data_IF_144035629443
#
_entry.id   IF_144035629443
#
_cell.length_a   1.000
_cell.length_b   1.000
_cell.length_c   1.000
_cell.angle_alpha   90.00
_cell.angle_beta   90.00
_cell.angle_gamma   90.00
#
_symmetry.space_group_name_H-M   'P 1'
#
loop_
_entity.id
_entity.type
_entity.pdbx_description
1 polymer ?
#
# COMPACT_ATOMS: atom_id res chain seq x y z
N UNK A 1 -8.62 -41.94 53.66
CA UNK A 1 -9.32 -41.77 51.96
C UNK A 1 -10.15 -40.41 52.01
N UNK A 2 -9.17 -39.39 51.96
CA UNK A 2 -8.05 -39.43 51.59
C UNK A 2 -7.51 -38.01 51.00
N UNK A 3 -6.49 -37.70 51.77
CA UNK A 3 -5.68 -36.52 51.72
C UNK A 3 -4.94 -36.69 50.16
N UNK A 4 -4.78 -37.71 49.70
CA UNK A 4 -4.54 -37.57 48.14
C UNK A 4 -5.55 -37.01 47.52
N UNK A 5 -6.66 -37.40 47.37
CA UNK A 5 -7.80 -36.49 47.01
C UNK A 5 -7.98 -35.21 46.96
N UNK A 6 -7.66 -35.01 48.41
CA UNK A 6 -7.37 -33.41 48.45
C UNK A 6 -6.42 -32.59 47.89
N UNK A 7 -5.25 -32.97 47.45
CA UNK A 7 -3.55 -32.65 47.13
C UNK A 7 -4.28 -33.01 45.62
N UNK A 8 -4.45 -34.03 45.22
CA UNK A 8 -5.02 -33.75 43.50
C UNK A 8 -6.27 -33.01 43.04
N UNK A 9 -7.11 -32.65 44.15
CA UNK A 9 -8.01 -31.53 43.82
C UNK A 9 -7.34 -30.40 43.59
N UNK A 10 -6.39 -30.00 44.69
CA UNK A 10 -5.79 -28.60 44.45
C UNK A 10 -4.39 -28.82 43.27
N UNK A 11 -4.18 -29.78 43.39
CA UNK A 11 -2.99 -29.87 41.80
C UNK A 11 -3.96 -29.54 40.52
N UNK A 12 -5.11 -29.58 40.45
CA UNK A 12 -5.61 -29.93 39.50
C UNK A 12 -6.41 -28.48 39.21
N UNK A 13 -7.12 -27.88 40.19
CA UNK A 13 -7.03 -26.01 40.01
C UNK A 13 -6.09 -25.23 40.47
N UNK A 14 -4.39 -25.87 40.99
CA UNK A 14 -3.52 -25.31 40.40
C UNK A 14 -2.87 -25.36 38.91
N UNK A 15 -2.99 -26.10 38.32
CA UNK A 15 -3.15 -27.00 36.54
C UNK A 15 -4.23 -25.93 35.86
N UNK A 16 -5.38 -25.94 36.15
CA UNK A 16 -6.49 -25.15 35.88
C UNK A 16 -6.35 -23.75 35.98
N UNK A 17 -5.62 -22.89 36.60
CA UNK A 17 -5.46 -21.65 36.95
C UNK A 17 -4.39 -21.49 36.27
N UNK A 18 -3.10 -22.09 36.43
CA UNK A 18 -1.71 -22.20 34.81
C UNK A 18 -1.93 -22.38 34.04
N UNK A 19 -3.02 -22.76 33.26
CA UNK A 19 -3.58 -22.81 32.07
C UNK A 19 -4.72 -21.62 31.60
N UNK A 20 -5.31 -21.07 32.56
CA UNK A 20 -6.52 -19.74 32.35
C UNK A 20 -5.23 -18.23 32.55
N UNK A 21 -3.91 -18.93 33.06
CA UNK A 21 -2.84 -17.49 33.05
C UNK A 21 -2.11 -18.14 31.96
N UNK A 22 -1.96 -19.19 31.00
CA UNK A 22 -1.29 -19.47 30.46
C UNK A 22 -1.84 -18.80 28.95
N UNK A 23 -3.05 -18.79 28.77
CA UNK A 23 -4.46 -18.52 27.89
C UNK A 23 -4.72 -16.74 27.94
N UNK A 24 -4.16 -16.57 28.57
CA UNK A 24 -4.42 -14.80 29.07
C UNK A 24 -3.06 -14.12 28.88
N UNK A 25 -1.93 -14.74 28.32
CA UNK A 25 -0.62 -14.18 28.10
C UNK A 25 -0.71 -13.52 26.73
N UNK A 26 -1.58 -13.87 25.69
CA UNK A 26 -1.67 -12.71 24.46
C UNK A 26 -1.97 -11.50 24.61
N UNK A 27 -2.19 -10.68 25.26
CA UNK A 27 -2.28 -9.32 25.93
C UNK A 27 -1.13 -8.41 25.21
N UNK A 28 -0.50 -8.64 24.69
CA UNK A 28 0.60 -7.66 23.86
C UNK A 28 0.08 -6.61 22.97
N UNK A 29 -0.83 -5.46 23.92
CA UNK A 29 -1.81 -4.92 23.00
C UNK A 29 -1.23 -4.06 22.08
N UNK A 30 -1.45 -4.92 20.89
CA UNK A 30 -1.10 -4.36 19.08
C UNK A 30 -2.76 -4.58 18.72
N UNK A 31 -3.21 -3.52 18.42
CA UNK A 31 -4.03 -3.49 17.33
C UNK A 31 -4.25 -3.79 15.97
N UNK A 32 -4.27 -5.35 15.54
CA UNK A 32 -4.49 -5.56 14.45
C UNK A 32 -5.45 -5.04 13.32
N UNK A 33 -4.74 -4.54 12.56
CA UNK A 33 -5.78 -4.02 11.47
C UNK A 33 -6.00 -5.43 10.61
N UNK A 34 -7.31 -5.86 11.01
CA UNK A 34 -8.03 -6.89 10.85
C UNK A 34 -9.20 -6.63 9.83
N UNK A 35 -9.28 -6.47 8.46
CA UNK A 35 -10.66 -6.74 7.71
C UNK A 35 -11.62 -7.41 8.21
N UNK A 36 -12.97 -7.31 8.63
CA UNK A 36 -13.75 -8.41 8.54
C UNK A 36 -14.26 -8.06 7.29
N UNK A 37 -14.27 -9.26 6.26
CA UNK A 37 -14.76 -8.76 4.74
C UNK A 37 -16.69 -9.63 5.42
N UNK A 38 -16.93 -8.78 4.53
CA UNK A 38 -18.85 -9.06 4.65
C UNK A 38 -19.16 -9.43 3.08
N UNK A 39 -18.93 -10.53 2.61
CA UNK A 39 -18.84 -11.02 0.99
C UNK A 39 -20.02 -10.93 0.49
N UNK A 40 -21.47 -10.97 1.71
CA UNK A 40 -23.11 -10.66 1.25
C UNK A 40 -23.31 -8.92 1.06
N UNK A 41 -22.31 -7.78 1.20
CA UNK A 41 -22.62 -6.72 1.48
C UNK A 41 -22.20 -6.27 0.07
N UNK A 42 -20.98 -7.19 -0.70
CA UNK A 42 -19.85 -6.09 -1.63
C UNK A 42 -20.90 -5.68 -2.64
N UNK A 43 -21.94 -6.10 -3.06
CA UNK A 43 -22.54 -5.78 -4.22
C UNK A 43 -23.63 -5.19 -3.56
N UNK A 44 -24.41 -4.95 -2.47
CA UNK A 44 -25.42 -4.56 -1.96
C UNK A 44 -25.37 -2.77 -2.37
N UNK A 45 -25.91 -2.48 -2.68
CA UNK A 45 -26.23 -0.78 -3.30
C UNK A 45 -26.52 0.17 -1.76
N UNK A 46 -25.81 0.97 -1.47
CA UNK A 46 -25.55 1.61 -0.60
C UNK A 46 -26.63 2.63 0.06
N UNK A 47 -26.87 2.31 1.38
CA UNK A 47 -28.29 3.46 1.48
C UNK A 47 -28.25 5.13 1.41
N UNK A 48 -29.33 5.57 0.99
CA UNK A 48 -28.92 7.07 1.17
C UNK A 48 -28.72 7.83 2.84
N UNK A 49 -27.28 7.99 3.64
CA UNK A 49 -26.77 8.45 4.52
C UNK A 49 -27.76 9.67 4.24
N UNK A 50 -27.58 10.44 5.70
CA UNK A 50 -28.19 11.36 5.95
C UNK A 50 -26.97 12.41 5.68
N UNK A 51 -26.97 13.77 5.45
CA UNK A 51 -25.73 14.60 4.95
C UNK A 51 -25.28 14.87 6.03
N UNK A 52 -25.54 14.91 7.16
CA UNK A 52 -25.03 15.77 8.76
C UNK A 52 -23.94 14.42 8.66
N UNK A 53 -24.02 13.23 8.43
CA UNK A 53 -22.74 12.14 8.64
C UNK A 53 -21.88 12.28 6.76
N UNK A 54 -22.35 13.18 6.25
CA UNK A 54 -21.59 13.63 4.91
C UNK A 54 -20.46 14.98 5.72
N UNK A 55 -19.46 14.97 4.85
CA UNK A 55 -18.27 16.19 5.05
C UNK A 55 -18.34 17.22 4.81
N UNK A 56 -18.37 18.20 4.81
CA UNK A 56 -18.60 19.43 3.93
C UNK A 56 -17.41 19.73 3.10
N UNK A 57 -16.39 19.53 3.25
CA UNK A 57 -15.01 19.67 2.35
C UNK A 57 -13.99 18.60 2.43
N UNK A 58 -13.98 17.50 3.15
CA UNK A 58 -13.11 16.56 3.14
C UNK A 58 -13.64 15.96 1.59
N UNK A 59 -12.74 15.14 0.64
CA UNK A 59 -12.72 14.77 -0.44
C UNK A 59 -13.20 12.96 0.08
N UNK A 60 -14.69 12.98 -0.16
CA UNK A 60 -15.58 11.15 -0.04
C UNK A 60 -16.07 11.31 -1.98
N UNK A 61 -16.31 9.86 -1.95
CA UNK A 61 -16.86 10.12 -3.27
C UNK A 61 -18.23 10.05 -3.47
N UNK A 62 -19.12 10.07 -4.33
CA UNK A 62 -20.53 10.59 -4.24
C UNK A 62 -21.00 9.62 -3.30
N UNK A 63 -21.00 7.81 -2.98
CA UNK A 63 -20.81 6.97 -2.45
C UNK A 63 -20.09 6.07 -2.45
N UNK A 64 -20.76 5.04 -1.91
CA UNK A 64 -19.93 3.59 -1.49
C UNK A 64 -18.98 3.58 -0.48
N UNK A 65 -18.02 2.73 -0.46
CA UNK A 65 -16.76 2.76 -0.07
C UNK A 65 -15.40 2.97 -0.81
N UNK A 66 -14.78 4.11 -0.10
CA UNK A 66 -13.26 4.28 -0.73
C UNK A 66 -12.28 3.84 0.78
N UNK A 67 -11.08 3.28 0.10
CA UNK A 67 -9.60 3.35 1.29
C UNK A 67 -8.62 3.79 1.07
N UNK A 68 -7.66 3.17 0.38
CA UNK A 68 -6.34 4.03 -0.08
C UNK A 68 -6.52 4.70 -1.38
N UNK A 69 -5.94 6.28 -0.72
CA UNK A 69 -5.31 7.27 -2.29
C UNK A 69 -4.63 6.63 -2.87
N UNK A 70 -4.47 6.62 -4.40
CA UNK A 70 -3.85 5.64 -4.97
C UNK A 70 -3.11 7.09 -6.28
N UNK A 71 -2.02 7.15 -6.78
CA UNK A 71 -1.04 7.26 -7.81
C UNK A 71 -1.60 8.93 -7.62
N UNK A 72 -1.41 9.68 -7.04
CA UNK A 72 -1.70 11.61 -6.61
C UNK A 72 -0.40 11.90 -7.71
N UNK A 73 -0.86 12.57 -7.91
CA UNK A 73 0.07 13.44 -9.10
C UNK A 73 -0.53 14.84 -9.67
N UNK A 74 0.34 15.98 -10.33
CA UNK A 74 -0.25 16.80 -10.87
C UNK A 74 0.87 16.98 -12.13
N UNK A 75 -0.11 17.05 -13.05
CA UNK A 75 -0.39 16.68 -14.64
C UNK A 75 -0.94 17.75 -15.78
N UNK A 76 -0.46 18.16 -16.15
CA UNK A 76 -1.14 19.27 -17.12
C UNK A 76 -2.35 20.21 -16.38
N UNK A 77 -1.77 21.01 -15.54
CA UNK A 77 -2.55 21.33 -14.61
C UNK A 77 -3.71 21.56 -13.71
N UNK A 78 -3.64 20.17 -13.52
CA UNK A 78 -5.02 19.05 -12.49
C UNK A 78 -4.06 18.25 -11.76
N UNK A 79 -4.37 18.54 -10.50
CA UNK A 79 -4.23 17.53 -9.77
C UNK A 79 -5.31 16.08 -9.62
N UNK A 80 -4.55 15.41 -10.17
CA UNK A 80 -5.29 13.70 -10.35
C UNK A 80 -5.00 12.97 -8.65
N UNK A 81 -6.42 12.81 -8.47
CA UNK A 81 -6.55 11.75 -7.05
C UNK A 81 -7.13 10.27 -7.67
N UNK A 82 -6.33 9.37 -7.41
CA UNK A 82 -7.12 8.34 -7.70
C UNK A 82 -7.02 7.59 -6.46
N UNK A 83 -8.02 6.45 -6.37
CA UNK A 83 -8.02 6.07 -5.00
C UNK A 83 -9.59 4.17 -5.02
N UNK A 84 -8.99 3.82 -3.95
CA UNK A 84 -9.66 2.05 -3.99
C UNK A 84 -10.93 2.83 -3.81
N UNK A 85 -11.95 2.19 -4.95
CA UNK A 85 -13.28 2.00 -4.54
C UNK A 85 -14.06 0.76 -4.80
N UNK A 86 -15.40 0.33 -3.78
CA UNK A 86 -16.38 -0.51 -4.26
C UNK A 86 -16.95 0.39 -5.45
N UNK A 87 -17.86 0.20 -6.69
CA UNK A 87 -18.75 0.42 -7.37
C UNK A 87 -20.25 0.00 -6.81
N UNK A 88 -20.35 -1.31 -6.24
CA UNK A 88 -21.34 -1.84 -5.89
C UNK A 88 -21.63 -2.35 -4.51
N UNK A 89 -21.04 -1.64 -3.60
CA UNK A 89 -21.05 -1.65 -2.54
C UNK A 89 -20.81 -0.32 -1.05
N UNK A 90 -21.16 -0.45 -0.28
CA UNK A 90 -20.22 0.55 1.40
C UNK A 90 -19.78 -0.38 2.00
N UNK A 91 -18.72 -1.63 1.65
CA UNK A 91 -18.18 -2.19 2.55
C UNK A 91 -17.01 -2.62 1.22
N UNK A 92 -15.96 -2.94 2.08
CA UNK A 92 -14.33 -3.49 0.99
C UNK A 92 -14.58 -4.94 0.10
N UNK A 93 -14.68 -4.60 -1.58
CA UNK A 93 -14.92 -5.68 -2.02
C UNK A 93 -14.70 -5.17 -4.07
N UNK A 94 -14.71 -5.63 -4.74
CA UNK A 94 -14.71 -5.31 -6.19
C UNK A 94 -14.17 -4.09 -6.18
N UNK A 95 -12.84 -3.79 -5.84
CA UNK A 95 -11.76 -2.92 -5.74
C UNK A 95 -11.73 -2.72 -7.45
N UNK A 96 -11.56 -1.53 -7.50
CA UNK A 96 -11.39 -0.66 -8.78
C UNK A 96 -10.14 0.53 -8.31
N UNK A 97 -9.87 1.42 -9.36
CA UNK A 97 -9.22 2.82 -9.10
C UNK A 97 -10.50 3.80 -9.33
N UNK A 98 -11.37 4.32 -8.66
CA UNK A 98 -12.12 5.79 -9.14
C UNK A 98 -11.22 6.65 -9.07
N UNK A 99 -11.63 7.74 -10.26
CA UNK A 99 -10.45 8.88 -10.44
C UNK A 99 -11.12 10.32 -10.28
N UNK A 100 -10.75 11.05 -9.50
CA UNK A 100 -10.84 12.45 -10.04
C UNK A 100 -10.37 13.70 -9.67
N UNK A 101 -10.16 14.88 -10.24
CA UNK A 101 -9.43 15.73 -10.78
C UNK A 101 -10.04 17.21 -10.00
N UNK A 102 -8.78 17.97 -9.96
CA UNK A 102 -9.36 19.20 -9.00
C UNK A 102 -7.92 20.51 -9.31
N UNK A 103 -8.22 21.28 -9.34
CA UNK A 103 -7.56 22.59 -10.16
C UNK A 103 -6.36 23.03 -8.63
N UNK A 104 -7.31 23.08 -7.90
CA UNK A 104 -6.82 23.58 -6.36
C UNK A 104 -7.04 22.76 -4.89
N UNK A 105 -6.96 21.11 -5.10
CA UNK A 105 -7.10 20.58 -4.10
C UNK A 105 -8.25 20.50 -3.43
N UNK A 106 -8.90 21.81 -3.70
CA UNK A 106 -9.98 21.90 -2.49
C UNK A 106 -11.70 21.10 -3.55
N UNK A 107 -11.64 21.93 -4.75
CA UNK A 107 -12.90 21.45 -5.28
C UNK A 107 -12.57 20.62 -6.38
N UNK A 108 -13.42 19.04 -6.34
CA UNK A 108 -12.73 18.09 -6.95
C UNK A 108 -14.25 17.72 -8.17
N UNK A 109 -13.77 17.50 -9.32
CA UNK A 109 -14.62 16.84 -10.32
C UNK A 109 -14.75 15.15 -10.26
N UNK A 110 -15.37 14.30 -10.29
CA UNK A 110 -15.55 12.90 -10.61
C UNK A 110 -15.35 12.66 -11.56
N UNK A 111 -14.14 11.96 -12.18
CA UNK A 111 -14.43 11.12 -13.81
C UNK A 111 -14.56 9.64 -13.63
N UNK A 112 -14.48 8.82 -14.42
CA UNK A 112 -15.01 7.70 -14.82
C UNK A 112 -13.60 6.53 -13.91
N UNK A 113 -14.21 5.48 -13.85
CA UNK A 113 -13.08 4.64 -13.15
C UNK A 113 -11.61 4.61 -13.93
N UNK A 114 -10.25 4.38 -13.36
CA UNK A 114 -9.44 4.62 -14.30
C UNK A 114 -8.74 3.49 -14.42
N UNK A 115 -8.51 2.01 -13.77
CA UNK A 115 -7.92 1.18 -13.41
C UNK A 115 -9.12 0.32 -12.85
N UNK A 116 -9.87 -0.57 -13.36
CA UNK A 116 -10.73 -1.68 -12.71
C UNK A 116 -10.27 -3.01 -13.66
N UNK A 117 -10.58 -4.21 -12.83
CA UNK A 117 -10.21 -5.95 -12.94
C UNK A 117 -11.03 -6.05 -14.91
N UNK A 118 -10.20 -6.06 -15.68
CA UNK A 118 -10.27 -5.83 -16.84
C UNK A 118 -9.40 -7.16 -17.72
N UNK A 119 -8.69 -8.47 -17.33
CA UNK A 119 -7.10 -8.89 -17.94
C UNK A 119 -7.36 -9.69 -16.83
N UNK A 120 -6.11 -10.86 -17.41
CA UNK A 120 -5.86 -11.92 -16.67
C UNK A 120 -4.93 -11.56 -15.08
N UNK A 121 -4.06 -10.78 -15.42
CA UNK A 121 -3.02 -10.17 -14.33
C UNK A 121 -4.16 -9.37 -13.39
N UNK A 122 -5.23 -9.13 -13.22
CA UNK A 122 -6.05 -8.27 -12.36
C UNK A 122 -7.44 -8.55 -12.17
N UNK A 123 -7.99 -10.24 -12.43
CA UNK A 123 -9.45 -9.60 -12.70
C UNK A 123 -9.84 -10.03 -11.12
N UNK A 124 -9.10 -10.08 -10.46
CA UNK A 124 -9.79 -10.05 -8.70
C UNK A 124 -10.19 -8.73 -7.88
N UNK A 125 -9.27 -8.44 -8.58
CA UNK A 125 -8.51 -7.12 -8.06
C UNK A 125 -7.80 -5.40 -8.31
N UNK A 126 -8.41 -4.70 -8.77
CA UNK A 126 -6.70 -3.27 -8.99
C UNK A 126 -6.81 -2.83 -7.83
N UNK A 127 -5.76 -3.42 -6.97
CA UNK A 127 -5.24 -2.59 -5.67
C UNK A 127 -4.28 -1.48 -5.72
N UNK A 128 -3.66 -0.60 -4.39
CA UNK A 128 -2.76 -0.24 -4.58
C UNK A 128 -2.15 -0.17 -5.24
N UNK A 129 -1.73 1.36 -5.37
CA UNK A 129 -0.16 1.54 -6.54
C UNK A 129 0.02 3.20 -5.97
N UNK A 130 1.05 3.45 -7.19
CA UNK A 130 1.43 4.61 -7.15
C UNK A 130 1.97 5.27 -8.90
N UNK A 131 1.58 6.46 -9.08
CA UNK A 131 2.15 7.25 -10.22
C UNK A 131 3.66 7.52 -10.41
N UNK A 132 4.21 7.43 -11.20
CA UNK A 132 5.23 8.69 -11.58
C UNK A 132 5.48 9.04 -13.17
N UNK A 133 6.32 10.60 -12.87
CA UNK A 133 5.86 11.10 -14.32
C UNK A 133 7.33 10.81 -15.01
N UNK A 134 7.40 10.00 -15.94
CA UNK A 134 8.76 9.77 -16.91
C UNK A 134 9.26 10.91 -17.09
N UNK A 135 10.51 10.99 -17.90
CA UNK A 135 10.75 11.73 -19.17
C UNK A 135 10.49 12.41 -19.87
N UNK A 136 10.32 13.04 -20.42
CA UNK A 136 8.98 13.20 -21.56
C UNK A 136 7.70 13.79 -21.54
N UNK A 137 7.76 14.14 -19.73
CA UNK A 137 5.97 14.52 -19.19
C UNK A 137 5.27 13.22 -19.22
N UNK A 138 5.36 11.73 -19.21
CA UNK A 138 4.94 10.81 -19.42
C UNK A 138 4.71 9.73 -18.00
N UNK A 139 3.58 10.21 -17.57
CA UNK A 139 3.28 9.68 -16.60
C UNK A 139 2.61 7.65 -16.76
N UNK A 140 2.80 7.29 -16.09
CA UNK A 140 2.94 6.25 -15.75
C UNK A 140 2.34 5.33 -14.42
N UNK A 141 1.33 4.33 -14.19
CA UNK A 141 0.93 3.96 -12.96
C UNK A 141 1.28 2.73 -12.69
N UNK A 142 2.26 2.30 -11.62
CA UNK A 142 2.14 0.63 -11.30
C UNK A 142 1.23 0.28 -10.26
N UNK A 143 0.94 -0.92 -9.97
CA UNK A 143 -0.26 -1.14 -9.19
C UNK A 143 0.17 -2.96 -8.71
N UNK A 144 -1.23 -3.14 -7.71
CA UNK A 144 -0.84 -4.12 -7.17
C UNK A 144 -2.63 -5.26 -8.33
N UNK A 145 -1.80 -6.03 -8.94
CA UNK A 145 -2.92 -6.75 -9.66
C UNK A 145 -3.55 -8.16 -8.93
N UNK A 146 -4.45 -8.58 -8.72
CA UNK A 146 -5.20 -9.83 -7.91
C UNK A 146 -5.40 -11.09 -8.65
N UNK A 147 -4.82 -12.28 -8.77
CA UNK A 147 -5.14 -13.04 -10.19
C UNK A 147 -5.63 -14.02 -9.58
N UNK A 148 -5.71 -14.80 -8.77
CA UNK A 148 -6.89 -15.68 -8.19
C UNK A 148 -7.88 -15.24 -6.55
N UNK A 149 -8.75 -16.45 -6.27
CA UNK A 149 -9.36 -16.05 -4.55
C UNK A 149 -8.12 -16.49 -3.61
N UNK A 150 -7.58 -16.67 -3.77
CA UNK A 150 -6.26 -16.39 -3.03
C UNK A 150 -5.28 -15.68 -2.54
N UNK A 151 -5.64 -14.63 -3.30
CA UNK A 151 -4.99 -12.93 -3.50
C UNK A 151 -3.61 -13.25 -3.69
N UNK A 152 -3.59 -13.97 -4.67
CA UNK A 152 -1.73 -13.67 -5.34
C UNK A 152 -1.53 -12.29 -5.49
N UNK A 153 -0.30 -12.01 -5.67
CA UNK A 153 -0.41 -10.44 -5.84
C UNK A 153 0.31 -10.31 -6.26
N UNK A 154 0.95 -9.44 -7.95
CA UNK A 154 1.29 -9.20 -8.50
C UNK A 154 1.60 -7.55 -9.51
N UNK A 155 2.80 -6.69 -9.72
CA UNK A 155 2.81 -5.62 -10.30
C UNK A 155 2.73 -5.44 -11.36
N UNK A 156 1.86 -4.74 -11.69
CA UNK A 156 1.30 -4.38 -13.38
C UNK A 156 1.64 -2.87 -13.41
N UNK A 157 1.43 -2.42 -14.58
CA UNK A 157 1.36 -1.09 -15.41
C UNK A 157 0.76 -0.61 -16.10
N UNK A 158 -0.06 0.64 -16.51
CA UNK A 158 -0.54 1.38 -16.54
C UNK A 158 -0.22 2.63 -17.39
N UNK A 159 -0.38 2.89 -19.19
CA UNK A 159 -0.27 4.19 -19.37
C UNK A 159 -1.54 5.36 -20.10
N UNK A 160 -1.57 6.08 -19.97
CA UNK A 160 -2.83 6.77 -20.68
C UNK A 160 -2.76 6.46 -21.86
N UNK A 161 -4.12 6.47 -22.29
CA UNK A 161 -4.62 6.16 -23.74
C UNK A 161 -4.36 7.19 -24.60
N UNK A 162 -4.55 8.44 -24.29
CA UNK A 162 -3.82 9.77 -24.46
C UNK A 162 -3.45 11.18 -23.54
N UNK A 163 -2.13 10.60 -23.74
CA UNK A 163 -1.30 11.92 -23.06
C UNK A 163 -1.86 13.14 -23.15
N UNK A 164 -2.89 13.68 -24.10
CA UNK A 164 -3.08 15.17 -24.52
C UNK A 164 -4.32 15.58 -23.73
N UNK A 165 -4.96 14.30 -23.32
CA UNK A 165 -6.32 14.45 -22.42
C UNK A 165 -5.80 14.86 -21.01
N UNK A 166 -6.14 16.11 -20.90
CA UNK A 166 -5.61 17.01 -19.32
C UNK A 166 -6.08 16.22 -17.74
N UNK A 167 -7.52 15.62 -18.35
CA UNK A 167 -7.98 14.67 -17.18
C UNK A 167 -7.62 13.13 -16.85
N UNK A 168 -6.72 12.51 -18.26
CA UNK A 168 -6.64 11.18 -18.70
C UNK A 168 -7.12 9.88 -17.76
N UNK A 169 -8.69 10.10 -18.46
CA UNK A 169 -9.62 9.58 -18.63
C UNK A 169 -9.54 8.02 -18.47
N UNK A 170 -8.36 7.74 -19.59
CA UNK A 170 -8.54 6.15 -20.21
C UNK A 170 -7.28 5.58 -20.38
N UNK A 171 -6.88 4.85 -19.52
CA UNK A 171 -5.61 3.76 -19.61
C UNK A 171 -5.80 2.53 -20.57
N UNK A 172 -4.37 2.26 -20.56
CA UNK A 172 -3.87 1.14 -21.54
C UNK A 172 -3.24 0.39 -20.37
N UNK A 173 -3.48 -0.91 -19.87
CA UNK A 173 -2.41 -2.28 -19.26
C UNK A 173 -2.66 -3.05 -20.45
N UNK A 174 -0.65 -2.87 -20.83
CA UNK A 174 -0.49 -3.32 -21.97
C UNK A 174 -0.04 -5.23 -21.23
N UNK A 175 0.08 -6.07 -22.11
CA UNK A 175 -0.25 -7.05 -22.39
C UNK A 175 1.14 -7.80 -21.98
N UNK A 176 2.27 -7.14 -21.92
CA UNK A 176 3.65 -7.33 -21.37
C UNK A 176 3.43 -7.62 -19.56
N UNK A 177 2.14 -7.07 -19.24
CA UNK A 177 2.19 -7.54 -17.71
C UNK A 177 2.08 -8.93 -17.02
N UNK A 178 2.41 -9.33 -15.71
CA UNK A 178 3.27 -8.58 -14.77
C UNK A 178 4.39 -7.82 -15.44
N UNK A 179 4.92 -6.84 -14.73
CA UNK A 179 6.13 -6.23 -14.54
C UNK A 179 7.03 -6.92 -13.55
N UNK A 180 6.68 -7.12 -12.32
CA UNK A 180 6.85 -8.10 -11.29
C UNK A 180 5.99 -9.12 -10.78
N UNK A 181 7.02 -10.49 -10.11
CA UNK A 181 6.09 -11.77 -9.06
C UNK A 181 6.48 -11.63 -8.16
N UNK A 182 6.16 -12.75 -7.25
CA UNK A 182 7.08 -12.76 -5.94
C UNK A 182 8.21 -14.11 -6.52
N UNK A 183 9.67 -13.48 -6.33
CA UNK A 183 10.40 -14.58 -5.93
C UNK A 183 10.08 -15.67 -4.97
N UNK A 184 11.20 -16.98 -5.38
CA UNK A 184 11.07 -17.76 -4.44
C UNK A 184 11.59 -17.12 -3.28
N UNK A 185 10.86 -17.39 -1.96
CA UNK A 185 11.37 -17.13 -0.48
C UNK A 185 10.48 -16.08 -0.33
N UNK A 186 9.66 -15.22 -1.18
CA UNK A 186 8.57 -13.76 -1.12
C UNK A 186 7.60 -14.85 -1.15
N UNK A 187 6.65 -13.71 -0.05
CA UNK A 187 5.31 -14.50 0.07
C UNK A 187 4.33 -13.84 -0.97
N UNK A 188 3.62 -14.30 -2.03
CA UNK A 188 2.90 -14.03 -2.73
C UNK A 188 1.58 -13.45 -2.33
N UNK A 189 1.31 -13.69 -1.44
CA UNK A 189 -0.16 -13.16 -1.37
C UNK A 189 0.01 -11.87 0.00
N UNK A 190 1.42 -11.82 0.32
CA UNK A 190 1.85 -10.21 0.96
C UNK A 190 3.02 -10.03 0.46
N UNK A 191 2.68 -9.30 -1.32
CA UNK A 191 3.78 -8.52 -1.74
C UNK A 191 2.22 -7.42 -2.80
N UNK A 192 2.66 -6.37 -2.18
CA UNK A 192 1.82 -5.27 -2.74
C UNK A 192 2.57 -3.65 -2.75
N UNK A 193 1.61 -3.02 -3.25
CA UNK A 193 1.65 -1.67 -3.28
C UNK A 193 2.99 -0.93 -3.14
N UNK A 194 3.25 -0.83 -4.99
CA UNK A 194 4.56 -0.42 -5.63
C UNK A 194 4.25 1.34 -5.20
N UNK A 195 5.52 1.76 -5.04
CA UNK A 195 6.28 3.04 -4.76
C UNK A 195 5.89 3.73 -5.88
N UNK A 196 5.83 4.97 -5.83
CA UNK A 196 6.20 6.16 -6.75
C UNK A 196 7.89 5.80 -7.07
N UNK A 197 8.65 6.07 -8.23
CA UNK A 197 9.60 5.83 -8.37
C UNK A 197 10.92 6.50 -8.14
N UNK A 198 12.02 6.50 -7.78
CA UNK A 198 13.20 7.45 -7.78
C UNK A 198 14.29 7.00 -8.83
N UNK A 199 15.08 7.63 -9.62
CA UNK A 199 16.10 7.54 -9.83
C UNK A 199 17.48 7.99 -9.16
N UNK A 200 18.18 6.62 -9.23
CA UNK A 200 19.62 7.39 -8.33
C UNK A 200 20.19 8.10 -9.34
N UNK A 201 21.08 8.62 -8.73
CA UNK A 201 22.36 9.16 -9.92
C UNK A 201 23.26 8.42 -11.20
N UNK A 202 23.39 7.14 -10.69
CA UNK A 202 23.46 6.20 -11.48
C UNK A 202 22.72 5.84 -12.83
N UNK A 203 21.15 6.59 -13.21
CA UNK A 203 20.36 6.73 -13.78
C UNK A 203 19.55 5.43 -14.13
N UNK A 204 19.77 4.78 -12.79
CA UNK A 204 18.92 3.54 -12.57
C UNK A 204 17.19 3.83 -11.78
N UNK A 205 16.28 3.42 -12.05
CA UNK A 205 15.21 3.82 -11.18
C UNK A 205 15.08 2.91 -10.25
N UNK A 206 14.12 3.04 -9.05
CA UNK A 206 13.80 1.91 -8.07
C UNK A 206 12.58 2.57 -7.70
N UNK A 207 11.92 1.32 -7.25
CA UNK A 207 10.64 1.26 -6.25
C UNK A 207 10.95 0.38 -4.98
N UNK A 208 9.60 0.73 -4.28
CA UNK A 208 9.62 -0.48 -3.18
C UNK A 208 8.59 -1.08 -3.68
N UNK A 209 8.80 -2.49 -3.01
CA UNK A 209 6.94 -3.00 -3.29
C UNK A 209 6.93 -3.56 -1.34
N UNK A 210 5.66 -3.40 -0.85
CA UNK A 210 5.65 -3.80 0.75
C UNK A 210 5.10 -5.28 0.73
N UNK A 211 5.45 -5.90 1.88
CA UNK A 211 5.64 -6.99 1.79
C UNK A 211 6.37 -8.15 3.46
N UNK A 212 5.84 -9.29 3.79
CA UNK A 212 6.64 -9.62 4.70
C UNK A 212 6.80 -11.00 4.30
N UNK A 213 7.94 -11.34 5.64
CA UNK A 213 8.04 -13.00 6.08
C UNK A 213 8.05 -13.28 7.59
N UNK A 214 7.16 -14.20 7.62
CA UNK A 214 6.88 -14.51 8.58
C UNK A 214 5.95 -13.13 9.45
N UNK A 215 6.25 -12.88 10.68
CA UNK A 215 5.75 -11.51 11.30
C UNK A 215 6.86 -10.51 11.22
N UNK A 216 7.82 -10.68 10.34
CA UNK A 216 8.86 -8.85 10.09
C UNK A 216 8.10 -8.77 8.90
N UNK A 217 8.17 -7.03 8.89
CA UNK A 217 7.62 -6.23 7.23
C UNK A 217 8.91 -5.96 6.72
N UNK A 218 8.39 -6.09 5.28
CA UNK A 218 9.59 -5.72 4.53
C UNK A 218 9.58 -4.34 3.46
N UNK A 219 10.52 -4.18 3.11
CA UNK A 219 9.97 -2.70 1.61
C UNK A 219 11.57 -3.49 0.66
N UNK A 220 10.86 -4.07 -0.13
CA UNK A 220 11.40 -4.89 -0.69
C UNK A 220 11.76 -4.38 -2.30
N UNK A 221 13.28 -3.78 -2.18
CA UNK A 221 13.27 -3.03 -3.25
C UNK A 221 13.47 -3.66 -4.50
N UNK A 222 13.04 -2.87 -5.51
CA UNK A 222 13.33 -3.36 -7.35
C UNK A 222 14.13 -2.51 -7.51
N UNK A 223 14.96 -2.43 -8.61
CA UNK A 223 15.43 -1.56 -9.79
C UNK A 223 15.23 -2.02 -11.25
N UNK A 224 15.71 -0.95 -12.08
CA UNK A 224 14.96 -1.08 -13.52
C UNK A 224 16.02 0.29 -14.77
N UNK A 225 16.21 0.17 -15.46
CA UNK A 225 17.01 0.75 -16.21
C UNK A 225 16.02 1.40 -17.49
N UNK A 226 15.09 0.54 -17.84
CA UNK A 226 14.02 1.30 -19.05
C UNK A 226 12.46 1.35 -18.20
N UNK A 227 12.28 1.10 -17.20
CA UNK A 227 10.68 0.89 -16.03
C UNK A 227 9.88 -0.66 -16.67
N UNK A 228 10.70 -1.40 -17.36
CA UNK A 228 9.70 -2.34 -18.07
C UNK A 228 10.09 -3.24 -17.28
N UNK A 229 11.66 -3.53 -17.35
CA UNK A 229 12.35 -4.72 -16.39
C UNK A 229 13.04 -4.73 -15.35
N UNK A 230 12.04 -5.18 -14.17
CA UNK A 230 12.48 -5.32 -12.58
C UNK A 230 13.10 -6.41 -12.01
N UNK A 231 14.34 -5.78 -11.63
CA UNK A 231 15.12 -7.30 -10.85
C UNK A 231 15.78 -6.69 -9.47
N UNK A 232 14.99 -7.21 -8.48
CA UNK A 232 15.05 -7.32 -6.87
C UNK A 232 16.19 -7.30 -6.57
N UNK A 233 16.32 -6.35 -5.88
CA UNK A 233 17.71 -5.84 -4.66
C UNK A 233 17.93 -7.45 -4.39
N UNK A 234 19.06 -8.01 -3.92
CA UNK A 234 19.59 -9.09 -2.64
C UNK A 234 18.82 -8.33 -1.46
N UNK A 235 18.98 -7.52 -1.36
CA UNK A 235 18.62 -7.22 0.46
C UNK A 235 17.26 -6.01 -0.10
N UNK A 236 16.53 -6.11 0.85
CA UNK A 236 15.38 -5.51 0.84
C UNK A 236 16.05 -3.63 1.39
N UNK A 237 15.38 -2.68 1.36
CA UNK A 237 15.69 -1.11 1.68
C UNK A 237 15.55 -1.40 3.03
N UNK A 238 14.39 -1.57 3.60
CA UNK A 238 14.54 -2.12 5.27
C UNK A 238 13.40 -2.96 5.50
N UNK A 239 13.76 -3.10 6.80
CA UNK A 239 12.54 -4.68 7.35
C UNK A 239 12.66 -4.18 9.06
N UNK A 240 11.36 -4.57 9.64
CA UNK A 240 11.39 -4.90 11.01
C UNK A 240 10.75 -5.48 11.67
N UNK A 241 11.00 -6.58 12.58
CA UNK A 241 10.84 -7.50 13.34
C UNK A 241 9.29 -7.34 14.00
N UNK A 242 8.30 -8.17 14.09
CA UNK A 242 6.97 -8.15 15.10
C UNK A 242 5.94 -6.82 14.59
N UNK A 243 6.15 -6.42 13.35
CA UNK A 243 5.24 -5.32 12.50
C UNK A 243 4.25 -6.40 11.52
N UNK A 244 4.86 -7.17 11.39
CA UNK A 244 3.53 -7.84 10.33
C UNK A 244 3.64 -7.49 9.14
N UNK A 245 2.62 -7.43 7.98
CA UNK A 245 2.46 -7.13 6.47
C UNK A 245 2.94 -5.40 7.03
N UNK A 246 3.76 -4.90 5.71
CA UNK A 246 3.83 -3.92 6.12
C UNK A 246 2.93 -3.22 4.44
N UNK A 247 2.27 -1.91 4.66
CA UNK A 247 1.31 -2.07 3.37
C UNK A 247 1.62 -0.02 2.85
N UNK A 248 1.26 -0.02 1.78
CA UNK A 248 1.52 0.95 1.06
C UNK A 248 2.96 1.57 1.98
N UNK A 249 4.14 1.41 1.22
CA UNK A 249 5.44 2.05 1.61
C UNK A 249 5.83 2.92 0.71
N UNK A 250 6.14 4.20 1.55
CA UNK A 250 6.95 5.21 0.59
C UNK A 250 8.00 5.85 1.12
N UNK A 251 8.85 6.20 0.10
CA UNK A 251 10.36 6.76 0.41
C UNK A 251 10.65 7.95 -0.55
N UNK A 252 10.76 9.06 0.61
CA UNK A 252 11.03 10.52 -0.56
C UNK A 252 11.75 11.36 0.13
N UNK A 253 12.57 11.74 -0.74
CA UNK A 253 13.67 12.78 0.60
C UNK A 253 13.23 14.30 0.48
N UNK A 254 13.74 14.60 1.58
CA UNK A 254 12.74 16.08 2.25
C UNK A 254 14.18 16.66 2.42
N UNK A 255 14.24 18.43 2.33
CA UNK A 255 15.33 19.11 2.46
C UNK A 255 15.60 18.97 4.01
N UNK A 256 16.86 19.69 4.40
CA UNK A 256 17.33 19.26 5.75
C UNK A 256 17.37 21.07 6.31
N UNK A 257 17.03 21.85 5.30
CA UNK A 257 17.54 23.64 5.41
C UNK A 257 15.96 24.55 4.90
N UNK A 258 15.22 23.91 3.80
CA UNK A 258 13.66 24.22 3.28
C UNK A 258 12.50 23.68 3.51
N UNK A 259 11.42 24.73 3.89
CA UNK A 259 10.37 24.23 3.89
C UNK A 259 9.87 23.93 2.64
N UNK A 260 10.32 23.73 1.84
CA UNK A 260 9.69 23.65 0.31
C UNK A 260 9.96 21.65 -0.15
N UNK A 261 8.76 21.33 -0.53
CA UNK A 261 9.07 19.56 -1.35
C UNK A 261 10.05 19.56 -2.26
N UNK A 262 10.41 18.19 -2.34
CA UNK A 262 11.43 18.12 -3.18
C UNK A 262 10.87 16.76 -4.19
N UNK A 263 11.18 17.22 -5.12
CA UNK A 263 10.97 15.81 -6.50
C UNK A 263 11.62 14.45 -5.65
N UNK A 264 11.20 12.93 -6.18
CA UNK A 264 11.23 11.93 -5.82
C UNK A 264 12.81 11.16 -6.01
N UNK A 265 13.34 12.10 -6.82
CA UNK A 265 14.77 11.33 -7.19
C UNK A 265 16.24 12.93 -6.88
N UNK A 266 15.57 13.38 -5.93
CA UNK A 266 16.06 14.98 -5.20
C UNK A 266 17.55 14.08 -4.48
N UNK A 267 18.64 14.48 -4.70
CA UNK A 267 19.58 14.25 -3.72
C UNK A 267 20.74 15.48 -3.51
N UNK A 268 21.62 15.21 -2.12
CA UNK A 268 22.17 16.29 -1.91
C UNK A 268 22.94 15.79 -0.55
N UNK A 269 24.10 16.94 -0.46
CA UNK A 269 24.20 16.69 1.03
C UNK A 269 23.15 16.96 2.31
N UNK A 270 22.52 18.19 2.18
CA UNK A 270 21.09 18.48 2.82
C UNK A 270 19.77 17.65 2.56
N UNK A 271 20.17 16.58 1.35
CA UNK A 271 18.70 16.02 1.73
C UNK A 271 19.03 14.96 2.71
N UNK A 272 17.29 14.68 3.50
CA UNK A 272 17.69 13.16 3.96
C UNK A 272 16.17 12.58 3.12
N UNK A 273 16.02 11.20 3.66
CA UNK A 273 15.07 10.69 3.17
C UNK A 273 13.87 10.09 4.25
N UNK A 274 12.65 9.72 4.17
CA UNK A 274 11.77 9.70 4.49
C UNK A 274 11.23 8.26 3.99
N UNK A 275 11.54 7.04 4.97
CA UNK A 275 10.83 6.14 4.52
C UNK A 275 9.52 6.01 5.98
N UNK A 276 8.37 5.44 5.19
CA UNK A 276 7.17 5.18 5.45
C UNK A 276 6.34 4.07 5.38
N UNK A 277 6.00 3.52 6.28
CA UNK A 277 5.08 2.31 5.93
C UNK A 277 4.07 2.08 7.07
N UNK A 278 3.02 1.51 6.18
CA UNK A 278 1.65 1.24 6.88
C UNK A 278 1.93 -0.13 7.90
N UNK A 279 2.09 -0.30 8.99
CA UNK A 279 2.19 -1.62 9.75
C UNK A 279 1.29 -2.70 9.95
N UNK A 280 0.79 -3.65 9.92
CA UNK A 280 -0.62 -4.62 10.26
C UNK A 280 -0.75 -4.54 11.33
N UNK A 281 0.61 -4.69 12.32
CA UNK A 281 0.26 -4.76 13.73
C UNK A 281 0.89 -3.19 14.41
N UNK A 282 0.34 -2.29 14.93
CA UNK A 282 0.60 -1.44 15.87
C UNK A 282 0.06 -1.31 17.47
N UNK A 283 1.38 -1.91 17.85
CA UNK A 283 1.02 -1.40 19.54
C UNK A 283 0.47 -0.16 19.88
N UNK A 284 -0.54 0.12 20.45
CA UNK A 284 -1.21 1.19 21.15
C UNK A 284 0.24 2.31 21.51
N UNK A 285 0.40 3.53 20.28
CA UNK A 285 1.72 4.63 20.82
C UNK A 285 2.86 4.00 19.88
N UNK A 286 2.80 3.32 19.14
CA UNK A 286 3.74 3.08 17.92
C UNK A 286 2.96 4.15 16.90
N UNK A 287 3.69 4.81 16.51
CA UNK A 287 3.65 5.55 15.15
C UNK A 287 4.26 4.97 13.84
N UNK A 288 4.00 5.31 12.49
CA UNK A 288 4.57 5.36 11.66
C UNK A 288 6.49 5.34 11.46
N UNK A 289 6.64 4.61 11.39
CA UNK A 289 8.59 4.27 11.74
C UNK A 289 8.77 5.16 10.24
N UNK A 290 8.73 6.51 10.70
CA UNK A 290 9.80 7.45 9.58
C UNK A 290 11.41 7.48 10.18
N UNK A 291 11.46 6.86 9.32
CA UNK A 291 13.19 6.82 9.38
C UNK A 291 14.08 7.54 9.07
N UNK A 292 14.84 8.63 9.09
CA UNK A 292 15.84 9.75 8.69
C UNK A 292 17.00 8.58 7.71
N UNK A 293 16.46 8.22 6.59
CA UNK A 293 17.66 7.67 6.22
C UNK A 293 18.81 8.50 5.68
N UNK A 294 19.97 8.18 6.22
CA UNK A 294 21.49 8.99 6.05
C UNK A 294 21.55 8.78 4.19
N UNK A 295 22.15 9.92 3.62
CA UNK A 295 22.60 9.03 2.28
C UNK A 295 23.98 7.99 2.46
N UNK A 296 24.78 7.93 2.92
CA UNK A 296 25.55 6.96 3.41
C UNK A 296 25.01 5.59 3.73
N UNK A 297 23.83 5.92 4.43
CA UNK A 297 22.66 4.33 4.54
C UNK A 297 22.04 4.08 3.21
N UNK A 298 21.82 4.93 2.59
CA UNK A 298 21.42 5.13 0.94
C UNK A 298 22.52 4.28 0.35
N UNK A 299 24.10 4.17 0.55
CA UNK A 299 24.88 4.30 -0.62
C UNK A 299 25.95 2.85 0.48
N UNK A 300 25.67 2.48 1.60
CA UNK A 300 25.95 1.42 2.21
C UNK A 300 25.74 0.04 2.05
N UNK A 301 24.23 0.11 1.58
CA UNK A 301 23.59 -0.88 1.68
C UNK A 301 23.76 -1.37 -0.19
N UNK A 302 24.14 -0.81 -0.93
CA UNK A 302 23.40 -0.86 -2.20
C UNK A 302 25.01 -1.45 -3.39
N UNK A 303 25.86 -2.06 -2.32
CA UNK A 303 27.36 -3.12 -3.20
C UNK A 303 26.18 -4.78 -3.08
#
# INVERSE_FOLDING_TARGET
MEIRQFLLFNIFLLVLHLSLLSNNNGGGGGVEASHKLFPEFQSLNAVRVGEVHRTGFHFQPPRNWINDPNGPMYYKGFYHLFYQYNPYGAVWGNIVWAHSVSKDMINWESLEPAIYPSKPFDYKGCWSGSATILPGNKPIILYTGIIDPGQTQIQNYAIPANESDPYLRQWIKPDNNPLVVASQGVNSTAFRDPTTAWQGKDGVWRILVGGRRRNRGIAHLYKSKDFTHWTKAQHPLHSKARTGMWECPDFFPVSGSSKNGLDTSAQGNDVKHVLKMKPHKLKTGEHVEVKGITPAQVAVKWD
#
